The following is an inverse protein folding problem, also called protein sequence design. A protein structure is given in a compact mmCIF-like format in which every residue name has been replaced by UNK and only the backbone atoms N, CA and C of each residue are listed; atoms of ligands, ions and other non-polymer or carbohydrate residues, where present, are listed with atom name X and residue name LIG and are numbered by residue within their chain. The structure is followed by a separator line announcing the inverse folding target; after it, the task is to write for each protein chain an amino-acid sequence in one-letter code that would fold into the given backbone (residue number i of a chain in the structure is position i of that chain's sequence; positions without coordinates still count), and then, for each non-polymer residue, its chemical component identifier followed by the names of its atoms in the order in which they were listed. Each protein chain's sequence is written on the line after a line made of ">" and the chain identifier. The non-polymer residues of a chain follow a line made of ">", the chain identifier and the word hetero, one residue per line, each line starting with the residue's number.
data_IF_446825878684
#
_entry.id   IF_446825878684
#
_cell.length_a   1.000
_cell.length_b   1.000
_cell.length_c   1.000
_cell.angle_alpha   90.00
_cell.angle_beta   90.00
_cell.angle_gamma   90.00
#
_symmetry.space_group_name_H-M   'P 1'
#
loop_
_entity.id
_entity.type
_entity.pdbx_description
1 polymer ?
#
# COMPACT_ATOMS: atom_id res chain seq x y z
N UNK A 1 11.47 7.96 -26.72
CA UNK A 1 12.85 7.79 -25.05
C UNK A 1 12.18 9.07 -23.61
N UNK A 2 11.36 9.67 -23.66
CA UNK A 2 10.30 10.62 -22.65
C UNK A 2 9.98 9.54 -21.55
N UNK A 3 9.41 8.68 -21.82
CA UNK A 3 9.12 7.51 -20.69
C UNK A 3 9.58 6.95 -19.85
N UNK A 4 10.84 7.02 -19.86
CA UNK A 4 12.19 6.00 -19.69
C UNK A 4 12.66 7.08 -18.38
N UNK A 5 12.86 8.22 -18.91
CA UNK A 5 13.42 9.46 -17.73
C UNK A 5 12.32 9.52 -16.73
N UNK A 6 11.00 8.96 -16.74
CA UNK A 6 10.22 9.56 -15.95
C UNK A 6 10.32 8.83 -14.22
N UNK A 7 10.09 7.37 -14.91
CA UNK A 7 10.26 6.11 -14.04
C UNK A 7 10.91 5.92 -13.04
N UNK A 8 12.22 6.59 -13.14
CA UNK A 8 13.69 6.24 -12.55
C UNK A 8 13.36 7.16 -11.90
N UNK A 9 12.97 8.61 -11.94
CA UNK A 9 12.65 9.98 -10.64
C UNK A 9 11.64 9.45 -10.19
N UNK A 10 10.42 8.54 -10.46
CA UNK A 10 8.85 8.58 -9.75
C UNK A 10 9.81 7.08 -9.06
N UNK A 11 10.39 6.17 -9.26
CA UNK A 11 11.49 5.45 -8.37
C UNK A 11 11.79 6.22 -7.26
N UNK A 12 13.14 6.74 -7.96
CA UNK A 12 13.82 7.24 -6.83
C UNK A 12 13.25 7.83 -5.67
N UNK A 13 12.61 8.92 -6.23
CA UNK A 13 11.77 10.02 -4.96
C UNK A 13 11.16 9.26 -3.92
N UNK A 14 10.45 8.46 -4.28
CA UNK A 14 9.06 7.60 -3.88
C UNK A 14 9.59 6.42 -2.97
N UNK A 15 10.48 5.59 -3.93
CA UNK A 15 10.96 4.66 -2.91
C UNK A 15 10.85 4.22 -1.14
N UNK A 16 12.03 5.10 -0.80
CA UNK A 16 12.00 5.17 0.13
C UNK A 16 10.73 5.52 1.22
N UNK A 17 10.07 6.26 0.83
CA UNK A 17 8.52 6.74 1.40
C UNK A 17 7.91 5.90 1.40
N UNK A 18 7.40 4.96 0.23
CA UNK A 18 6.19 4.08 -0.02
C UNK A 18 6.82 2.94 0.74
N UNK A 19 8.63 1.92 1.06
CA UNK A 19 8.90 1.28 2.09
C UNK A 19 8.39 1.47 3.24
N UNK A 20 8.80 2.81 3.74
CA UNK A 20 8.13 3.28 5.20
C UNK A 20 6.46 3.06 5.35
N UNK A 21 5.91 3.58 4.52
CA UNK A 21 4.72 3.57 3.98
C UNK A 21 3.68 2.30 4.03
N UNK A 22 4.19 1.12 3.74
CA UNK A 22 4.12 -0.46 3.49
C UNK A 22 4.37 -1.01 4.87
N UNK A 23 5.58 -0.48 5.13
CA UNK A 23 6.12 -1.69 6.40
C UNK A 23 5.59 -0.96 7.35
N UNK A 24 5.14 0.53 8.11
CA UNK A 24 3.96 0.65 9.10
C UNK A 24 2.47 -0.15 9.48
N UNK A 25 2.07 -0.27 8.11
CA UNK A 25 1.07 -0.69 8.13
C UNK A 25 1.71 -2.33 8.01
N UNK A 26 1.77 -3.40 7.13
CA UNK A 26 2.39 -4.55 7.29
C UNK A 26 3.24 -4.87 8.22
N UNK A 27 3.95 -3.91 9.17
CA UNK A 27 5.19 -4.47 10.27
C UNK A 27 5.77 -5.72 9.77
N UNK A 28 6.24 -6.02 8.37
CA UNK A 28 7.16 -7.10 7.65
C UNK A 28 7.93 -6.17 6.44
N UNK A 29 9.24 -6.24 6.92
CA UNK A 29 10.12 -6.04 5.67
C UNK A 29 9.76 -6.70 4.20
N UNK A 30 9.49 -7.68 4.60
CA UNK A 30 9.55 -8.59 2.93
C UNK A 30 8.48 -7.98 2.18
N UNK A 31 7.36 -8.45 2.80
CA UNK A 31 6.04 -7.38 2.19
C UNK A 31 5.95 -6.12 2.11
N UNK A 32 6.57 -5.20 2.96
CA UNK A 32 6.49 -4.20 2.59
C UNK A 32 7.29 -3.58 1.45
N UNK A 33 8.85 -5.00 1.23
CA UNK A 33 8.97 -4.33 0.00
C UNK A 33 8.48 -5.05 -1.55
N UNK A 34 7.58 -6.45 -1.63
CA UNK A 34 6.51 -6.70 -2.33
C UNK A 34 6.03 -5.15 -2.59
N UNK A 35 4.85 -4.80 -1.67
CA UNK A 35 4.10 -3.73 -2.01
C UNK A 35 4.61 -2.24 -2.19
N UNK A 36 5.39 -1.95 -2.27
CA UNK A 36 6.62 -0.93 -2.38
C UNK A 36 6.46 -0.99 -4.02
N UNK A 37 6.94 -2.16 -4.22
CA UNK A 37 7.68 -2.72 -5.58
C UNK A 37 6.25 -2.71 -6.52
N UNK A 38 5.08 -3.25 -6.10
CA UNK A 38 3.75 -3.33 -6.64
C UNK A 38 3.30 -1.77 -7.03
N UNK A 39 3.21 -1.10 -5.76
CA UNK A 39 2.92 0.58 -5.70
C UNK A 39 3.27 1.31 -7.05
N UNK A 40 5.00 1.29 -7.24
CA UNK A 40 5.52 1.63 -8.12
C UNK A 40 5.31 0.36 -9.59
N UNK A 41 5.24 -0.34 -9.70
CA UNK A 41 4.58 -0.89 -11.08
C UNK A 41 3.20 -0.04 -11.70
N UNK A 42 1.97 -0.12 -10.28
CA UNK A 42 1.11 0.85 -10.77
C UNK A 42 1.07 2.30 -11.08
N UNK A 43 2.16 3.01 -10.78
CA UNK A 43 2.15 4.26 -10.74
C UNK A 43 3.02 4.67 -11.68
N UNK A 44 4.02 3.99 -12.58
CA UNK A 44 4.75 4.02 -13.78
C UNK A 44 3.44 3.25 -15.10
N UNK A 45 2.29 2.70 -14.63
CA UNK A 45 1.32 2.16 -15.60
C UNK A 45 0.59 3.61 -16.58
N UNK A 46 1.02 3.83 -17.35
CA UNK A 46 -0.17 4.90 -18.36
C UNK A 46 -1.29 4.89 -18.51
N UNK A 47 -1.91 3.43 -18.05
CA UNK A 47 -3.30 3.36 -18.03
C UNK A 47 -3.80 3.96 -16.95
N UNK A 48 -2.65 4.26 -15.91
CA UNK A 48 -3.58 4.75 -14.26
C UNK A 48 -2.26 5.99 -14.34
N UNK A 49 -2.36 6.96 -15.47
CA UNK A 49 -1.29 8.18 -14.63
C UNK A 49 -2.44 9.33 -14.32
N UNK A 50 -3.27 9.05 -14.21
CA UNK A 50 -4.78 10.20 -13.20
C UNK A 50 -4.75 10.14 -12.26
N UNK A 51 -3.88 8.78 -11.48
CA UNK A 51 -3.89 8.51 -9.58
C UNK A 51 -2.66 8.99 -9.60
N UNK A 52 -2.17 9.63 -8.12
CA UNK A 52 -1.21 9.32 -7.95
C UNK A 52 -0.48 8.53 -6.91
N UNK A 53 1.25 8.26 -6.85
CA UNK A 53 1.66 7.54 -6.13
C UNK A 53 0.86 6.74 -4.97
N UNK A 54 0.48 8.03 -4.12
CA UNK A 54 0.22 7.27 -2.99
C UNK A 54 -1.27 6.53 -3.10
N UNK A 55 -2.48 7.48 -3.69
CA UNK A 55 -3.38 6.41 -4.21
C UNK A 55 -3.66 5.03 -4.80
N UNK A 56 -2.19 4.74 -5.85
CA UNK A 56 -1.83 3.60 -5.95
C UNK A 56 -1.15 2.58 -4.86
N UNK A 57 -0.17 3.23 -4.12
CA UNK A 57 -0.31 2.85 -2.72
C UNK A 57 -1.24 1.98 -2.01
N UNK A 58 -2.35 3.56 -1.38
CA UNK A 58 -3.58 3.13 -0.93
C UNK A 58 -4.04 1.35 -1.34
N UNK A 59 -4.85 1.79 -2.91
CA UNK A 59 -5.09 0.28 -3.31
C UNK A 59 -4.36 -0.59 -2.68
N UNK A 60 -2.76 -0.99 -3.31
CA UNK A 60 -2.55 -1.92 -2.99
C UNK A 60 -2.02 -2.58 -1.76
N UNK A 61 -2.23 -1.88 -0.77
CA UNK A 61 -2.31 -1.82 0.83
C UNK A 61 -3.59 -2.59 1.40
N UNK A 62 -4.77 -1.46 0.47
CA UNK A 62 -6.18 -2.51 0.93
C UNK A 62 -6.03 -4.14 0.43
N UNK A 63 -5.51 -4.05 -0.93
CA UNK A 63 -5.80 -5.02 -1.86
C UNK A 63 -4.92 -6.42 -0.69
N UNK A 64 -3.76 -5.88 0.07
CA UNK A 64 -2.71 -6.47 0.64
C UNK A 64 -3.51 -7.38 1.95
N UNK A 65 -4.53 -6.49 2.81
CA UNK A 65 -5.14 -6.55 3.77
C UNK A 65 -5.98 -7.54 3.60
N UNK A 66 -6.81 -7.21 2.45
CA UNK A 66 -7.67 -7.72 2.01
C UNK A 66 -7.71 -9.40 1.67
N UNK A 67 -6.82 -9.80 1.30
CA UNK A 67 -6.09 -10.78 0.80
C UNK A 67 -5.54 -11.95 1.73
N UNK A 68 -4.67 -11.10 2.81
CA UNK A 68 -3.88 -11.63 4.22
C UNK A 68 -4.72 -11.03 5.06
N UNK A 69 -5.50 -12.50 5.42
CA UNK A 69 -6.35 -12.11 7.14
C UNK A 69 -5.14 -12.28 7.95
N UNK A 70 -4.42 -11.58 8.14
CA UNK A 70 -2.94 -11.82 8.33
C UNK A 70 -2.85 -11.66 10.17
N UNK A 71 -2.58 -12.69 10.91
CA UNK A 71 -2.33 -12.50 12.17
C UNK A 71 -1.20 -11.25 12.67
N UNK A 72 -1.56 -10.64 13.49
CA UNK A 72 -0.78 -9.37 13.86
C UNK A 72 0.41 -10.06 14.52
N UNK A 73 1.52 -9.65 13.84
CA UNK A 73 3.13 -10.29 14.56
C UNK A 73 3.29 -9.72 15.73
N UNK A 74 4.11 -10.77 16.46
CA UNK A 74 4.31 -10.14 18.08
C UNK A 74 5.36 -9.28 17.83
N UNK A 75 6.06 -8.82 18.59
CA UNK A 75 6.96 -7.66 18.95
C UNK A 75 8.01 -8.41 18.24
N UNK A 76 8.59 -9.18 19.13
CA UNK A 76 9.77 -10.35 18.90
C UNK A 76 9.81 -10.49 17.51
N UNK A 77 8.85 -10.98 17.02
CA UNK A 77 9.07 -11.57 15.59
C UNK A 77 9.68 -10.15 14.48
N UNK A 78 8.56 -8.51 14.77
CA UNK A 78 9.02 -7.70 14.15
C UNK A 78 10.62 -7.37 14.11
N UNK A 79 11.05 -7.10 15.92
CA UNK A 79 12.49 -6.96 15.81
C UNK A 79 13.40 -7.68 15.06
N UNK A 80 12.87 -8.83 14.73
CA UNK A 80 13.95 -10.12 14.23
C UNK A 80 14.02 -10.03 12.70
N UNK A 81 13.08 -9.36 12.07
CA UNK A 81 13.13 -9.14 10.74
C UNK A 81 13.28 -7.54 10.07
N UNK A 82 13.68 -6.69 11.35
CA UNK A 82 14.22 -5.21 10.65
C UNK A 82 15.48 -5.58 11.22
N UNK A 83 16.39 -4.62 9.98
CA UNK A 83 17.86 -3.71 10.14
C UNK A 83 17.94 -2.76 11.01
N UNK A 84 16.57 -1.99 12.09
CA UNK A 84 16.74 -1.04 12.24
C UNK A 84 16.32 -1.03 13.54
N UNK A 85 16.86 -0.26 14.63
CA UNK A 85 16.24 -0.16 16.09
C UNK A 85 14.79 0.26 16.17
N UNK A 86 13.71 -0.30 16.63
CA UNK A 86 12.37 0.07 16.83
C UNK A 86 12.87 0.85 18.50
N UNK A 87 12.27 2.14 18.96
CA UNK A 87 11.91 2.81 19.90
C UNK A 87 10.51 2.20 20.70
N UNK A 88 10.47 2.67 22.14
CA UNK A 88 9.25 2.42 22.70
C UNK A 88 8.04 3.52 21.95
N UNK A 89 8.57 4.74 21.30
CA UNK A 89 7.42 5.66 21.02
C UNK A 89 7.59 5.13 19.59
N UNK A 90 8.35 4.79 18.70
CA UNK A 90 8.19 3.49 17.47
C UNK A 90 7.27 2.54 17.37
N UNK A 91 7.26 1.77 18.65
CA UNK A 91 6.18 0.81 19.08
C UNK A 91 4.76 1.49 19.18
N UNK A 92 4.89 2.34 19.99
CA UNK A 92 3.33 3.27 20.28
C UNK A 92 2.69 3.56 19.02
N UNK A 93 3.47 3.82 17.92
CA UNK A 93 2.95 4.36 16.75
C UNK A 93 2.22 3.08 15.87
N UNK A 94 3.38 1.81 15.75
CA UNK A 94 2.90 0.85 14.74
C UNK A 94 1.80 -0.12 15.39
N UNK A 95 1.57 0.51 16.87
CA UNK A 95 0.08 -0.34 17.87
C UNK A 95 -0.95 0.38 17.76
N UNK A 96 -1.04 1.50 16.73
CA UNK A 96 -2.34 2.30 16.44
C UNK A 96 -2.68 1.71 15.64
N UNK A 97 -4.01 1.78 15.10
CA UNK A 97 -5.53 1.36 13.90
C UNK A 97 -4.68 1.67 12.49
N UNK A 98 -4.68 0.78 11.96
CA UNK A 98 -4.15 1.01 10.22
C UNK A 98 -4.47 2.39 10.18
N UNK A 99 -5.86 2.65 9.72
CA UNK A 99 -6.25 3.89 9.34
C UNK A 99 -5.88 5.37 10.10
N UNK A 100 -5.75 5.37 11.14
CA UNK A 100 -4.67 6.24 12.40
C UNK A 100 -3.14 6.58 11.65
N UNK A 101 -2.44 5.04 11.87
CA UNK A 101 -1.63 5.42 11.50
C UNK A 101 -1.47 5.86 9.78
N UNK A 102 -1.89 5.51 8.80
CA UNK A 102 -2.42 5.90 7.88
C UNK A 102 -2.15 7.59 7.36
N UNK A 103 -3.44 7.49 8.06
CA UNK A 103 -3.79 9.31 8.01
C UNK A 103 -2.37 9.81 8.91
N UNK A 104 -1.66 9.41 9.52
CA UNK A 104 -0.71 10.61 10.34
C UNK A 104 0.76 10.64 9.20
N UNK A 105 0.63 9.34 8.77
CA UNK A 105 2.15 9.21 7.38
C UNK A 105 1.45 9.83 6.68
N UNK A 106 0.47 10.23 5.91
CA UNK A 106 0.32 10.71 4.90
C UNK A 106 0.29 12.34 4.88
N UNK A 107 -0.20 12.72 6.35
CA UNK A 107 -0.48 14.63 6.87
C UNK A 107 1.48 14.72 7.15
N UNK A 108 2.24 13.80 8.09
CA UNK A 108 3.20 13.93 8.77
C UNK A 108 4.53 13.70 7.97
N UNK A 109 4.73 12.83 7.26
CA UNK A 109 6.22 12.42 6.50
C UNK A 109 5.76 12.18 4.87
N UNK A 110 4.60 12.23 4.29
CA UNK A 110 4.49 12.90 3.17
C UNK A 110 4.10 14.55 2.87
N UNK A 111 3.71 14.86 4.12
CA UNK A 111 3.09 16.21 3.62
C UNK A 111 1.99 16.74 3.11
N UNK A 112 1.37 16.22 2.84
CA UNK A 112 -0.47 16.00 2.42
C UNK A 112 -0.97 16.88 3.42
N UNK A 113 -2.40 17.93 2.83
CA UNK A 113 -2.80 18.14 3.67
C UNK A 113 -4.01 17.11 4.30
N UNK A 114 -4.84 17.82 5.16
CA UNK A 114 -6.07 16.55 5.79
C UNK A 114 -6.65 16.12 4.53
N UNK A 115 -7.40 17.43 3.68
CA UNK A 115 -8.39 17.09 2.24
C UNK A 115 -7.79 15.56 1.74
N UNK A 116 -6.50 16.51 1.17
CA UNK A 116 -5.48 15.14 0.06
C UNK A 116 -5.42 13.80 1.09
N UNK A 117 -5.32 13.73 2.09
CA UNK A 117 -5.18 12.40 3.00
C UNK A 117 -6.34 11.85 2.62
N UNK A 118 -7.42 12.56 3.46
CA UNK A 118 -8.80 11.95 3.30
C UNK A 118 -9.33 11.20 1.66
N UNK A 119 -9.05 12.42 0.55
CA UNK A 119 -9.25 11.96 -0.88
C UNK A 119 -8.69 10.34 -1.14
N UNK A 120 -7.21 10.41 -0.38
CA UNK A 120 -6.22 9.11 -0.54
C UNK A 120 -7.51 7.75 0.13
N UNK A 121 -7.33 8.00 1.23
CA UNK A 121 -8.11 7.34 1.74
C UNK A 121 -9.02 6.74 1.63
N UNK A 122 -10.13 7.76 0.84
CA UNK A 122 -11.72 7.45 0.68
C UNK A 122 -12.85 7.79 1.93
N UNK A 123 -12.41 8.52 3.10
CA UNK A 123 -12.79 8.65 4.25
C UNK A 123 -13.44 10.14 4.09
N UNK A 124 -14.62 10.71 5.12
CA UNK A 124 -14.25 11.29 5.18
C UNK A 124 -13.54 12.57 6.17
N UNK A 125 -13.00 13.62 5.67
CA UNK A 125 -11.89 14.86 6.45
C UNK A 125 -12.06 14.95 8.12
N UNK A 126 -13.55 14.89 8.47
CA UNK A 126 -13.11 14.72 9.72
C UNK A 126 -13.28 13.80 10.57
N UNK A 127 -13.29 12.35 10.04
CA UNK A 127 -12.69 11.07 10.48
C UNK A 127 -10.80 11.33 10.85
N UNK A 128 -10.07 12.65 9.93
CA UNK A 128 -8.78 12.54 10.41
C UNK A 128 -8.33 12.80 11.81
N UNK A 129 -7.52 13.08 11.91
CA UNK A 129 -6.74 13.75 13.25
C UNK A 129 -6.57 14.97 12.64
N UNK A 130 -6.39 16.42 14.00
CA UNK A 130 -5.53 17.50 13.51
C UNK A 130 -4.03 17.23 14.05
N UNK A 131 -3.32 17.61 13.30
CA UNK A 131 -1.86 17.23 13.45
C UNK A 131 -1.21 18.67 13.66
N UNK A 132 -0.96 19.36 14.91
CA UNK A 132 0.36 20.16 15.20
C UNK A 132 1.80 20.02 14.38
N UNK A 133 2.23 21.53 13.89
CA UNK A 133 3.62 21.33 13.46
C UNK A 133 4.29 20.54 14.70
N UNK A 134 4.25 20.45 15.32
CA UNK A 134 5.04 20.02 16.19
C UNK A 134 5.12 18.16 16.30
N UNK A 135 3.79 18.13 16.36
CA UNK A 135 3.31 16.55 16.17
C UNK A 135 3.76 16.14 14.74
N UNK A 136 3.90 16.56 13.56
CA UNK A 136 4.15 16.08 12.69
C UNK A 136 5.65 16.06 12.61
N UNK A 137 6.23 17.40 13.19
CA UNK A 137 7.65 16.58 13.31
C UNK A 137 8.46 16.15 13.75
N UNK A 138 7.56 15.77 15.36
CA UNK A 138 7.89 14.49 16.34
C UNK A 138 7.94 13.12 15.18
N UNK A 139 6.73 12.71 14.76
CA UNK A 139 6.62 11.71 13.86
C UNK A 139 7.32 11.54 12.93
N UNK A 140 7.60 12.45 12.15
CA UNK A 140 8.83 12.52 10.78
C UNK A 140 10.39 12.07 11.57
N UNK A 141 10.71 12.70 12.75
CA UNK A 141 11.90 12.14 13.55
C UNK A 141 11.75 10.75 13.85
N UNK A 142 10.78 10.15 14.37
CA UNK A 142 10.44 8.83 14.57
C UNK A 142 10.32 7.88 13.77
N UNK A 143 9.68 8.06 12.56
CA UNK A 143 9.68 7.39 11.56
C UNK A 143 11.04 7.17 10.05
N UNK A 144 11.99 8.40 10.59
CA UNK A 144 13.06 8.35 9.73
C UNK A 144 14.26 7.30 10.02
N UNK A 145 13.63 6.37 11.27
CA UNK A 145 14.34 5.15 11.42
C UNK A 145 14.65 3.79 10.40
N UNK A 146 13.27 4.53 9.65
CA UNK A 146 12.45 3.22 9.03
C UNK A 146 13.31 3.18 7.73
N UNK A 147 14.04 2.72 7.19
CA UNK A 147 15.16 3.16 5.89
C UNK A 147 15.49 1.91 5.56
N UNK A 148 14.77 1.62 4.12
CA UNK A 148 14.82 0.27 3.08
C UNK A 148 16.70 0.36 3.42
N UNK A 149 17.09 -0.81 2.74
CA UNK A 149 18.82 -0.87 2.49
C UNK A 149 18.98 -0.59 0.97
N UNK A 150 19.77 0.49 0.75
CA UNK A 150 19.97 0.89 -0.36
C UNK A 150 20.66 0.03 -2.17
N UNK A 151 20.89 -1.16 -1.39
CA UNK A 151 20.56 -2.37 -2.46
C UNK A 151 19.17 -2.69 -2.72
N UNK A 152 18.46 -2.83 -2.33
CA UNK A 152 16.72 -2.88 -2.58
C UNK A 152 16.94 -2.00 -2.94
N UNK A 153 16.59 -0.40 -2.90
CA UNK A 153 16.28 0.60 -3.56
C UNK A 153 16.80 0.66 -5.20
N UNK A 154 18.42 0.59 -5.42
CA UNK A 154 18.80 0.37 -6.55
C UNK A 154 18.14 -0.78 -7.31
N UNK A 155 18.23 -2.43 -6.54
CA UNK A 155 17.59 -3.51 -7.51
C UNK A 155 16.08 -3.00 -7.78
N UNK A 156 15.28 -2.43 -7.19
CA UNK A 156 14.00 -1.66 -6.97
C UNK A 156 13.31 -1.32 -8.59
N UNK A 157 14.18 -0.21 -8.83
CA UNK A 157 14.63 0.36 -10.09
C UNK A 157 14.54 -0.34 -11.26
N UNK A 158 15.63 -1.23 -11.32
CA UNK A 158 15.96 -2.06 -12.18
C UNK A 158 14.91 -2.94 -12.65
N UNK A 159 14.27 -3.97 -11.37
CA UNK A 159 13.22 -4.46 -11.62
C UNK A 159 11.82 -4.36 -11.82
N UNK A 160 11.56 -2.36 -11.34
CA UNK A 160 10.55 -2.01 -12.03
C UNK A 160 10.65 -1.84 -13.96
N UNK A 161 12.14 -1.09 -14.50
CA UNK A 161 12.27 -1.28 -15.91
C UNK A 161 12.03 -2.31 -16.23
N UNK A 162 12.75 -3.52 -15.77
CA UNK A 162 12.80 -4.66 -16.16
C UNK A 162 11.46 -5.30 -16.70
N UNK A 163 10.58 -5.10 -15.28
CA UNK A 163 9.03 -5.56 -15.92
C UNK A 163 8.43 -4.89 -17.01
N UNK A 164 8.85 -3.40 -16.70
CA UNK A 164 8.19 -2.22 -17.82
C UNK A 164 8.60 -2.80 -19.22
N UNK A 165 9.78 -2.88 -19.46
CA UNK A 165 10.33 -3.25 -20.81
C UNK A 165 9.70 -4.53 -21.55
N UNK A 166 9.17 -6.11 -20.41
CA UNK A 166 8.96 -7.27 -20.83
C UNK A 166 7.29 -6.72 -21.62
N UNK A 167 6.80 -5.18 -22.23
CA UNK A 167 5.68 -5.07 -22.27
C UNK A 167 4.39 -5.37 -21.65
N UNK A 168 4.59 -6.66 -20.39
CA UNK A 168 3.31 -7.23 -19.85
C UNK A 168 2.51 -6.56 -18.40
N UNK A 169 3.31 -5.39 -18.43
CA UNK A 169 3.16 -4.40 -17.07
C UNK A 169 1.48 -4.07 -17.33
N UNK A 170 0.67 -3.88 -18.28
CA UNK A 170 -0.90 -3.22 -18.36
C UNK A 170 -1.68 -4.83 -18.55
N UNK A 171 -0.81 -5.74 -18.64
CA UNK A 171 -2.20 -6.95 -18.72
C UNK A 171 -2.08 -8.14 -17.68
N UNK A 172 -0.71 -7.94 -17.02
CA UNK A 172 -0.53 -8.03 -15.76
C UNK A 172 -1.13 -7.62 -14.09
N UNK A 173 -1.56 -6.50 -14.53
CA UNK A 173 -1.84 -5.31 -13.78
C UNK A 173 -3.27 -5.46 -13.81
N UNK A 174 -4.23 -5.96 -15.14
CA UNK A 174 -5.04 -6.06 -15.39
C UNK A 174 -5.96 -7.34 -15.15
N UNK A 175 -4.77 -8.50 -15.50
CA UNK A 175 -5.15 -9.98 -14.55
C UNK A 175 -4.98 -9.64 -13.33
N UNK A 176 -4.35 -9.17 -12.42
CA UNK A 176 -4.15 -8.57 -11.04
C UNK A 176 -6.08 -8.02 -10.58
N UNK A 177 -6.06 -6.89 -11.35
CA UNK A 177 -7.56 -6.34 -11.36
C UNK A 177 -8.87 -7.41 -11.31
N UNK A 178 -8.59 -7.91 -12.40
CA UNK A 178 -9.55 -8.88 -12.61
C UNK A 178 -9.78 -9.64 -11.51
N UNK A 179 -8.40 -10.78 -10.69
CA UNK A 179 -8.13 -11.41 -9.93
C UNK A 179 -8.87 -10.85 -8.27
N UNK A 180 -8.54 -9.33 -8.25
CA UNK A 180 -8.80 -8.69 -7.26
C UNK A 180 -10.95 -8.34 -7.06
N UNK A 181 -11.04 -8.09 -8.42
CA UNK A 181 -12.97 -8.56 -8.40
C UNK A 181 -13.34 -9.55 -7.76
N UNK A 182 -12.82 -10.73 -8.54
CA UNK A 182 -13.44 -11.90 -7.67
C UNK A 182 -13.15 -12.25 -6.43
N UNK A 183 -12.27 -11.85 -6.19
CA UNK A 183 -11.81 -12.03 -5.04
C UNK A 183 -12.65 -11.15 -3.50
N UNK A 184 -13.29 -10.07 -3.93
CA UNK A 184 -13.92 -8.81 -3.07
C UNK A 184 -15.59 -9.34 -3.25
N UNK A 185 -15.55 -9.62 -4.48
CA UNK A 185 -17.12 -10.44 -5.02
C UNK A 185 -17.12 -11.57 -4.44
N UNK A 186 -16.32 -12.98 -4.62
CA UNK A 186 -16.54 -14.14 -4.83
C UNK A 186 -17.76 -14.69 -3.50
N UNK A 187 -17.89 -13.92 -2.63
CA UNK A 187 -19.34 -14.08 -1.72
C UNK A 187 -20.60 -14.11 -2.30
N UNK A 188 -20.30 -12.84 -2.45
CA UNK A 188 -21.61 -12.74 -3.22
C UNK A 188 -22.29 -13.26 -5.10
N UNK A 189 -21.37 -13.19 -5.57
CA UNK A 189 -21.42 -14.37 -6.52
C UNK A 189 -22.21 -15.50 -6.36
N UNK A 190 -21.11 -16.46 -5.33
CA UNK A 190 -21.73 -17.84 -4.81
C UNK A 190 -23.10 -17.73 -4.40
N UNK A 191 -23.29 -16.41 -3.15
CA UNK A 191 -24.76 -15.94 -2.87
C UNK A 191 -25.56 -16.33 -3.76
N UNK A 192 -25.48 -15.27 -5.27
CA UNK A 192 -26.25 -15.52 -6.23
C UNK A 192 -26.61 -16.59 -6.99
N UNK A 193 -25.64 -17.51 -7.13
CA UNK A 193 -25.43 -18.24 -8.11
C UNK A 193 -26.19 -19.17 -7.10
N UNK A 194 -26.30 -19.68 -5.70
CA UNK A 194 -26.45 -20.35 -4.49
C UNK A 194 -28.47 -19.85 -4.78
N UNK A 195 -28.83 -18.58 -4.54
CA UNK A 195 -30.17 -18.15 -5.32
C UNK A 195 -31.06 -18.43 -5.94
N UNK A 196 -29.89 -18.76 -7.04
CA UNK A 196 -30.97 -18.90 -8.61
C UNK A 196 -31.01 -20.34 -8.95
N UNK A 197 -29.89 -21.11 -8.58
CA UNK A 197 -30.39 -22.32 -7.98
C UNK A 197 -31.57 -23.08 -6.98
N UNK A 198 -31.45 -22.29 -5.85
CA UNK A 198 -32.82 -22.52 -5.25
C UNK A 198 -33.80 -22.13 -5.85
N UNK A 199 -33.72 -21.26 -6.65
CA UNK A 199 -35.09 -20.41 -7.46
C UNK A 199 -35.67 -21.77 -8.46
N UNK A 200 -34.75 -22.15 -9.12
CA UNK A 200 -34.79 -23.39 -10.24
C UNK A 200 -34.89 -24.26 -9.79
N UNK A 201 -34.98 -25.00 -8.47
CA UNK A 201 -34.91 -26.26 -8.45
C UNK A 201 -36.77 -25.92 -7.44
N UNK A 202 -37.36 -25.04 -7.27
CA UNK A 202 -38.63 -24.34 -6.18
C UNK A 202 -39.51 -24.43 -7.78
N UNK A 203 -38.67 -23.64 -8.42
CA UNK A 203 -39.74 -23.67 -10.11
C UNK A 203 -40.11 -25.22 -10.72
N UNK A 204 -39.01 -26.43 -10.62
CA UNK A 204 -39.14 -27.92 -11.09
C UNK A 204 -39.79 -28.61 -9.97
N UNK A 205 -40.25 -28.16 -8.72
CA UNK A 205 -40.81 -28.57 -7.92
C UNK A 205 -42.60 -28.67 -8.29
#
# INVERSE_FOLDING_TARGET
>A
MKIVHNYENIVRENYAKLYKYAFIESCHDISAKDITFQALLYSVDPDRGDRSVWQNAHSVLNDFFLRSLRRRRSRDEITAGVTFPISDGLWDFLEKPVPEKEAVFLMAEVGLTKKEAADIMAVHVSRLPDLSREECSRIVSLLSVIVPDRASEEDAADQVLLRFTERSVGFENRLRDLRLFFDRHILWIAAAIALFCAAAAYATS
#
